data_IF_857726091361
#
_entry.id   IF_857726091361
#
_cell.length_a   1.000
_cell.length_b   1.000
_cell.length_c   1.000
_cell.angle_alpha   90.00
_cell.angle_beta   90.00
_cell.angle_gamma   90.00
#
_symmetry.space_group_name_H-M   'P 1'
#
loop_
_entity.id
_entity.type
_entity.pdbx_description
1 polymer ?
#
# COMPACT_ATOMS: atom_id res chain seq x y z
N UNK A 1 18.03 -32.42 -6.20
CA UNK A 1 17.49 -31.95 -4.88
C UNK A 1 16.38 -32.39 -5.30
N UNK A 2 15.40 -33.23 -4.10
CA UNK A 2 14.10 -33.96 -4.26
C UNK A 2 13.01 -32.31 -4.31
N UNK A 3 12.25 -32.54 -5.58
CA UNK A 3 11.31 -31.64 -5.80
C UNK A 3 10.23 -32.11 -5.10
N UNK A 4 9.74 -31.86 -4.06
CA UNK A 4 7.98 -31.83 -3.60
C UNK A 4 7.42 -31.34 -3.97
N UNK A 5 6.24 -32.12 -5.40
CA UNK A 5 5.28 -31.13 -6.00
C UNK A 5 3.76 -31.55 -5.20
N UNK A 6 3.87 -30.78 -4.06
CA UNK A 6 2.68 -30.20 -3.38
C UNK A 6 2.06 -29.36 -3.83
N UNK A 7 0.45 -29.56 -3.77
CA UNK A 7 -0.03 -28.34 -4.36
C UNK A 7 -0.27 -26.87 -3.42
N UNK A 8 0.43 -26.19 -3.44
CA UNK A 8 0.49 -25.45 -2.64
C UNK A 8 -1.08 -23.82 -2.74
N UNK A 9 -1.70 -23.93 -1.78
CA UNK A 9 -2.98 -23.06 -1.73
C UNK A 9 -2.59 -22.08 -0.98
N UNK A 10 -2.92 -20.41 -0.98
CA UNK A 10 -2.37 -19.48 -0.45
C UNK A 10 -3.57 -18.82 0.47
N UNK A 11 -3.68 -18.74 1.25
CA UNK A 11 -4.27 -17.92 2.02
C UNK A 11 -3.64 -16.79 2.88
N UNK A 12 -3.68 -15.50 2.05
CA UNK A 12 -3.18 -14.71 2.43
C UNK A 12 -4.39 -13.82 3.55
N UNK A 13 -5.80 -14.31 3.55
CA UNK A 13 -6.57 -13.82 4.69
C UNK A 13 -6.65 -14.64 5.64
N UNK A 14 -5.81 -15.32 6.09
CA UNK A 14 -6.28 -16.22 7.39
C UNK A 14 -5.00 -16.19 8.25
N UNK A 15 -5.09 -16.43 9.95
CA UNK A 15 -4.13 -16.50 10.88
C UNK A 15 -3.54 -15.48 10.51
N UNK A 16 -2.13 -15.47 11.41
CA UNK A 16 -1.67 -13.98 11.02
C UNK A 16 -1.51 -13.33 10.05
N UNK A 17 -1.95 -13.19 8.98
CA UNK A 17 -1.74 -12.91 8.21
C UNK A 17 -2.60 -11.43 8.02
N UNK A 18 -4.18 -12.41 8.43
CA UNK A 18 -5.71 -11.89 8.61
C UNK A 18 -4.95 -10.69 10.41
N UNK A 19 -4.46 -11.17 10.80
CA UNK A 19 -4.21 -10.55 12.09
C UNK A 19 -3.70 -9.24 11.82
N UNK A 20 -2.44 -8.98 10.93
CA UNK A 20 -1.11 -7.96 10.42
C UNK A 20 -2.25 -6.83 9.38
N UNK A 21 -3.18 -7.58 8.83
CA UNK A 21 -3.86 -6.92 7.74
C UNK A 21 -5.17 -5.89 8.79
N UNK A 22 -5.58 -6.57 9.65
CA UNK A 22 -6.75 -5.67 10.45
C UNK A 22 -6.08 -4.89 11.53
N UNK A 23 -5.09 -5.04 12.08
CA UNK A 23 -4.12 -4.04 12.56
C UNK A 23 -3.66 -3.12 11.78
N UNK A 24 -2.87 -2.81 10.47
CA UNK A 24 -2.91 -1.74 9.40
C UNK A 24 -4.24 -1.36 9.31
N UNK A 25 -5.70 -1.81 8.87
CA UNK A 25 -6.28 -0.96 8.86
C UNK A 25 -6.84 0.14 9.92
N UNK A 26 -6.76 -0.51 10.96
CA UNK A 26 -7.04 -0.09 12.72
C UNK A 26 -6.47 1.50 12.83
N UNK A 27 -4.92 0.76 12.38
CA UNK A 27 -3.98 2.47 12.93
C UNK A 27 -3.94 3.02 11.56
N UNK A 28 -4.51 2.62 10.29
CA UNK A 28 -5.05 3.89 9.45
C UNK A 28 -6.33 4.51 9.67
N UNK A 29 -5.74 5.89 9.70
CA UNK A 29 -6.73 7.22 9.23
C UNK A 29 -7.35 7.44 8.35
N UNK A 30 -6.35 7.23 7.16
CA UNK A 30 -6.87 7.26 5.87
C UNK A 30 -6.37 6.47 4.98
N UNK A 31 -6.78 6.77 3.56
CA UNK A 31 -6.32 5.64 2.72
C UNK A 31 -5.82 6.82 1.07
N UNK A 32 -5.07 6.69 0.59
CA UNK A 32 -4.52 6.86 -0.67
C UNK A 32 -4.80 6.00 -1.57
N UNK A 33 -5.27 6.19 -2.81
CA UNK A 33 -5.15 4.52 -3.99
C UNK A 33 -5.00 5.15 -5.39
N UNK A 34 -4.79 4.76 -6.36
CA UNK A 34 -5.37 5.07 -7.47
C UNK A 34 -6.22 4.44 -8.57
N UNK A 35 -6.51 5.43 -9.39
CA UNK A 35 -7.67 4.85 -10.19
C UNK A 35 -8.12 3.12 -10.40
N UNK A 36 -7.20 2.76 -11.00
CA UNK A 36 -7.49 1.71 -10.69
C UNK A 36 -7.49 0.18 -9.85
N UNK A 37 -7.05 0.85 -8.59
CA UNK A 37 -7.36 0.05 -7.38
C UNK A 37 -8.58 0.09 -6.94
N UNK A 38 -8.83 1.53 -7.09
CA UNK A 38 -10.26 1.63 -6.83
C UNK A 38 -11.68 1.06 -7.36
N UNK A 39 -11.26 1.03 -8.86
CA UNK A 39 -12.30 0.51 -9.90
C UNK A 39 -12.15 -1.06 -9.59
N UNK A 40 -11.29 -1.40 -9.24
CA UNK A 40 -10.96 -3.11 -8.95
C UNK A 40 -11.94 -3.18 -7.84
N UNK A 41 -11.85 -2.51 -6.66
CA UNK A 41 -12.70 -2.37 -5.16
C UNK A 41 -14.07 -2.23 -5.43
N UNK A 42 -14.79 -2.05 -6.82
CA UNK A 42 -16.31 -1.58 -6.80
C UNK A 42 -16.68 -0.30 -6.16
N UNK A 43 -15.87 0.23 -6.34
CA UNK A 43 -16.61 1.82 -5.42
C UNK A 43 -16.68 1.80 -3.67
N UNK A 44 -16.13 0.38 -3.74
CA UNK A 44 -16.46 0.64 -2.19
C UNK A 44 -15.75 1.24 -1.30
N UNK A 45 -16.24 1.61 -0.14
CA UNK A 45 -15.77 2.29 0.55
C UNK A 45 -14.28 1.79 1.73
N UNK A 46 -13.26 2.09 1.61
CA UNK A 46 -12.09 1.31 1.91
C UNK A 46 -12.09 1.20 3.16
N UNK A 47 -12.53 0.26 3.87
CA UNK A 47 -12.61 -0.67 5.73
C UNK A 47 -13.04 1.23 6.52
N UNK A 48 -14.07 1.94 5.78
CA UNK A 48 -14.90 2.64 6.12
C UNK A 48 -14.07 3.86 6.83
N UNK A 49 -13.04 4.05 6.08
CA UNK A 49 -12.03 5.07 5.93
C UNK A 49 -11.99 6.48 5.19
N UNK A 50 -11.64 7.70 5.07
CA UNK A 50 -11.22 8.82 4.19
C UNK A 50 -10.85 7.82 3.37
N UNK A 51 -11.08 8.30 1.91
CA UNK A 51 -10.79 7.80 0.58
C UNK A 51 -10.18 8.85 -0.53
N UNK A 52 -8.92 8.71 -0.42
CA UNK A 52 -8.14 9.74 -2.05
C UNK A 52 -7.61 9.16 -2.72
N UNK A 53 -8.77 9.62 -3.58
CA UNK A 53 -8.31 8.62 -5.39
C UNK A 53 -7.48 9.47 -6.43
N UNK A 54 -6.35 9.16 -6.52
CA UNK A 54 -5.59 9.62 -7.47
C UNK A 54 -6.17 9.77 -8.81
N UNK A 55 -6.79 10.45 -9.85
CA UNK A 55 -7.64 10.79 -10.78
C UNK A 55 -6.99 11.85 -12.13
N UNK A 56 -6.90 11.52 -13.07
CA UNK A 56 -6.63 12.53 -14.20
C UNK A 56 -7.91 13.53 -14.40
N UNK A 57 -9.00 13.09 -14.13
CA UNK A 57 -10.57 13.93 -14.10
C UNK A 57 -11.03 13.95 -12.85
N UNK A 58 -11.61 15.38 -12.65
CA UNK A 58 -12.38 15.88 -11.82
C UNK A 58 -13.91 14.78 -11.75
N UNK A 59 -14.26 14.70 -10.39
CA UNK A 59 -15.51 13.62 -10.15
C UNK A 59 -16.26 14.60 -8.92
N UNK A 60 -17.60 13.89 -8.78
CA UNK A 60 -18.02 14.15 -7.63
C UNK A 60 -17.26 13.72 -6.50
N UNK A 61 -17.79 14.24 -5.28
CA UNK A 61 -17.28 12.81 -4.43
C UNK A 61 -18.42 12.05 -4.02
N UNK A 62 -17.70 10.56 -3.86
CA UNK A 62 -18.95 9.62 -3.46
C UNK A 62 -18.89 9.59 -2.02
N UNK A 63 -20.55 9.52 -1.11
CA UNK A 63 -20.70 9.43 0.43
C UNK A 63 -21.42 8.17 0.37
N UNK A 64 -20.39 7.00 0.69
CA UNK A 64 -21.12 5.36 0.88
C UNK A 64 -20.72 4.99 2.77
N UNK A 65 -21.71 4.56 2.87
CA UNK A 65 -21.60 3.97 4.35
C UNK A 65 -20.76 4.70 5.16
N UNK A 66 -21.49 6.16 5.07
CA UNK A 66 -20.49 6.84 6.45
C UNK A 66 -19.24 7.52 5.80
N UNK A 67 -18.64 7.21 4.69
CA UNK A 67 -17.18 7.61 3.89
C UNK A 67 -17.22 7.91 2.95
N UNK A 68 -16.35 9.05 3.24
CA UNK A 68 -16.20 9.84 2.10
C UNK A 68 -15.18 9.58 1.18
N UNK A 69 -14.96 9.45 0.07
CA UNK A 69 -14.48 9.51 -1.10
C UNK A 69 -14.12 10.77 -2.34
N UNK A 70 -13.02 10.94 -2.04
CA UNK A 70 -12.49 11.79 -2.69
C UNK A 70 -11.36 11.61 -3.79
N UNK A 71 -12.10 12.28 -5.57
CA UNK A 71 -10.98 12.17 -6.16
C UNK A 71 -10.29 13.45 -6.23
N UNK A 72 -8.79 13.16 -6.49
CA UNK A 72 -7.89 14.07 -6.52
C UNK A 72 -7.15 14.47 -7.21
N UNK A 73 -7.03 15.20 -8.22
CA UNK A 73 -6.62 15.89 -9.54
C UNK A 73 -5.26 16.54 -10.02
N UNK A 74 -4.60 16.92 -8.55
CA UNK A 74 -3.89 17.46 -8.70
C UNK A 74 -2.39 17.43 -8.47
N UNK A 75 -2.47 15.65 -8.03
CA UNK A 75 -1.27 14.89 -7.98
C UNK A 75 -1.28 14.12 -6.75
N UNK A 76 0.12 13.50 -6.29
CA UNK A 76 0.76 12.27 -5.40
C UNK A 76 0.44 13.48 -4.15
N UNK A 77 0.97 14.53 -4.16
CA UNK A 77 1.39 15.28 -2.90
C UNK A 77 0.13 15.75 -2.15
N UNK A 78 -0.70 16.68 -3.02
CA UNK A 78 -1.91 16.89 -2.53
C UNK A 78 -3.19 15.91 -2.15
N UNK A 79 -2.67 14.77 -2.78
CA UNK A 79 -3.96 13.49 -2.06
C UNK A 79 -3.17 13.06 -0.80
N UNK A 80 -1.98 12.66 -0.58
CA UNK A 80 -1.03 12.82 0.84
C UNK A 80 -1.68 13.91 1.85
N UNK A 81 -1.69 15.28 1.47
CA UNK A 81 -1.68 16.51 2.35
C UNK A 81 -3.13 16.00 2.62
N UNK A 82 -4.01 15.97 1.70
CA UNK A 82 -6.20 15.70 2.05
C UNK A 82 -6.00 14.54 3.24
N UNK A 83 -4.84 13.54 2.77
CA UNK A 83 -5.20 12.25 3.53
C UNK A 83 -4.79 12.44 4.70
N UNK A 84 -3.47 13.33 5.22
CA UNK A 84 -3.05 13.55 6.60
C UNK A 84 -3.98 14.61 7.50
N UNK A 85 -4.40 15.05 6.71
CA UNK A 85 -5.62 16.51 7.38
C UNK A 85 -6.85 15.22 7.55
N UNK A 86 -7.17 14.50 7.44
CA UNK A 86 -8.29 13.51 7.31
C UNK A 86 -7.92 12.43 8.49
N UNK A 87 -6.68 11.84 8.34
CA UNK A 87 -6.00 10.87 9.23
C UNK A 87 -6.01 11.21 10.59
N UNK A 88 -5.53 12.74 10.95
CA UNK A 88 -4.92 13.22 12.18
C UNK A 88 -3.79 12.71 12.77
N UNK A 89 -4.05 12.44 13.77
CA UNK A 89 -2.76 11.78 14.55
C UNK A 89 -2.02 10.33 14.15
N UNK A 90 -3.47 9.71 13.42
CA UNK A 90 -3.03 8.21 12.72
C UNK A 90 -2.34 8.42 11.31
N UNK A 91 -1.91 7.22 11.00
CA UNK A 91 -1.35 6.99 9.75
C UNK A 91 -2.45 6.52 8.23
N UNK A 92 -1.43 7.06 7.00
CA UNK A 92 -2.23 7.01 6.03
C UNK A 92 -1.50 6.12 5.60
N UNK A 93 -2.04 4.89 4.79
CA UNK A 93 -1.69 3.91 4.18
C UNK A 93 -2.02 4.45 2.18
N UNK A 94 -0.72 3.66 1.41
CA UNK A 94 -1.14 3.35 0.36
C UNK A 94 -1.88 2.03 0.32
N UNK A 95 -3.41 2.29 -0.01
CA UNK A 95 -3.94 0.87 -0.79
C UNK A 95 -3.29 0.61 -2.14
N UNK A 96 -2.53 1.14 -2.61
CA UNK A 96 -1.91 1.10 -3.88
C UNK A 96 -2.66 1.42 -5.26
N UNK A 97 -2.34 1.01 -6.34
CA UNK A 97 -1.66 -0.23 -7.07
C UNK A 97 -0.27 0.11 -6.57
N UNK A 98 0.70 -0.85 -7.70
CA UNK A 98 2.25 -0.59 -7.97
C UNK A 98 2.30 0.62 -8.53
N UNK A 99 1.46 1.12 -9.62
CA UNK A 99 2.03 2.79 -9.76
C UNK A 99 1.94 3.85 -8.78
N UNK A 100 0.96 3.51 -8.19
CA UNK A 100 0.87 4.68 -6.88
C UNK A 100 1.81 4.61 -6.14
N UNK A 101 2.27 3.84 -5.88
CA UNK A 101 3.39 3.44 -4.83
C UNK A 101 4.70 3.85 -5.51
N UNK A 102 4.83 3.08 -6.90
CA UNK A 102 6.01 4.24 -7.66
C UNK A 102 6.43 5.31 -7.41
N UNK A 103 4.99 5.89 -7.67
CA UNK A 103 4.91 7.36 -7.75
C UNK A 103 5.41 8.29 -6.37
N UNK A 104 4.84 7.81 -5.52
CA UNK A 104 5.05 7.92 -3.77
C UNK A 104 7.14 7.31 -3.63
N UNK A 105 7.15 6.45 -4.18
CA UNK A 105 8.72 6.20 -3.41
C UNK A 105 9.72 6.57 -4.10
N UNK A 106 9.24 7.01 -5.58
CA UNK A 106 10.05 7.94 -6.61
C UNK A 106 10.45 9.70 -5.89
N UNK A 107 9.45 10.43 -5.35
CA UNK A 107 8.88 11.22 -4.82
C UNK A 107 9.31 11.20 -3.21
N UNK A 108 10.11 10.09 -2.35
CA UNK A 108 10.18 10.21 -1.70
C UNK A 108 9.56 10.52 -0.09
N UNK A 109 8.28 9.75 -0.81
CA UNK A 109 7.29 10.20 0.33
C UNK A 109 6.89 9.23 1.35
N UNK A 110 8.00 8.23 1.44
CA UNK A 110 7.38 6.92 2.02
C UNK A 110 8.35 6.86 3.29
N UNK A 111 7.39 7.02 4.56
CA UNK A 111 7.91 7.01 5.45
C UNK A 111 8.39 5.16 5.95
N UNK A 112 7.45 3.91 5.61
CA UNK A 112 7.15 3.11 5.31
C UNK A 112 7.32 2.06 4.86
N UNK A 113 7.44 0.46 4.21
CA UNK A 113 7.24 -0.41 3.46
C UNK A 113 6.85 -1.65 4.19
N UNK A 114 5.48 -1.88 4.05
CA UNK A 114 5.21 -3.47 4.60
C UNK A 114 4.95 -4.12 3.43
N UNK A 115 5.56 -5.73 3.28
CA UNK A 115 5.77 -6.08 1.81
C UNK A 115 5.16 -7.76 3.12
N UNK A 116 4.13 -8.64 2.00
CA UNK A 116 3.64 -9.57 2.42
C UNK A 116 4.64 -10.75 1.31
N UNK A 117 5.85 -10.97 1.25
CA UNK A 117 6.31 -11.92 0.54
C UNK A 117 6.39 -13.57 0.51
N UNK A 118 5.52 -13.50 -0.84
CA UNK A 118 4.53 -14.92 -1.17
C UNK A 118 5.99 -15.93 -1.30
N UNK A 119 5.91 -17.13 -1.20
CA UNK A 119 7.00 -18.07 -1.74
C UNK A 119 5.87 -18.69 -2.99
N UNK A 120 6.12 -17.62 -4.19
CA UNK A 120 5.61 -17.80 -5.41
C UNK A 120 6.78 -17.21 -6.68
N UNK A 121 6.32 -17.64 -7.51
CA UNK A 121 7.07 -17.31 -8.93
C UNK A 121 6.02 -16.84 -9.92
N UNK A 122 5.65 -15.96 -9.95
CA UNK A 122 4.54 -15.53 -11.35
C UNK A 122 4.68 -15.39 -12.05
N UNK A 123 6.28 -15.56 -12.35
CA UNK A 123 6.58 -15.41 -14.18
C UNK A 123 6.29 -14.29 -14.92
N UNK A 124 5.29 -13.91 -14.47
CA UNK A 124 4.35 -11.97 -15.29
C UNK A 124 4.00 -11.18 -14.19
N UNK A 125 3.10 -10.35 -14.19
CA UNK A 125 2.66 -9.29 -14.01
C UNK A 125 2.76 -7.95 -13.59
N UNK A 126 1.68 -6.87 -12.80
CA UNK A 126 2.50 -5.89 -12.56
C UNK A 126 3.46 -5.87 -11.49
N UNK A 127 4.64 -5.55 -11.61
CA UNK A 127 5.78 -5.28 -10.84
C UNK A 127 5.26 -4.33 -10.00
N UNK A 128 5.68 -4.07 -8.48
CA UNK A 128 5.52 -2.87 -7.98
C UNK A 128 6.30 -2.00 -7.70
N UNK A 129 8.08 -2.67 -7.54
CA UNK A 129 9.01 -1.94 -8.03
C UNK A 129 9.82 -2.41 -9.08
N UNK A 130 9.43 -1.10 -10.14
CA UNK A 130 9.89 -1.00 -11.47
C UNK A 130 10.00 0.47 -11.59
N UNK A 131 11.12 0.49 -12.53
CA UNK A 131 11.62 2.26 -13.01
C UNK A 131 11.87 2.66 -12.02
N UNK A 132 12.67 2.72 -10.43
CA UNK A 132 12.23 3.29 -9.12
C UNK A 132 13.90 4.51 -9.25
N UNK A 133 14.22 4.44 -10.53
CA UNK A 133 15.40 5.54 -11.25
C UNK A 133 16.61 4.81 -11.49
N UNK A 134 17.85 5.38 -10.89
CA UNK A 134 18.77 4.97 -10.91
C UNK A 134 19.68 5.02 -9.69
N UNK A 135 19.14 5.93 -8.48
CA UNK A 135 19.24 5.92 -7.27
C UNK A 135 19.03 4.38 -6.79
N UNK A 136 20.38 4.16 -5.28
CA UNK A 136 19.74 3.14 -4.30
C UNK A 136 18.85 3.67 -3.41
N UNK A 137 17.41 3.15 -3.11
CA UNK A 137 16.78 3.59 -2.02
C UNK A 137 16.83 2.25 -1.09
N UNK A 138 17.46 3.05 0.40
CA UNK A 138 17.93 2.23 1.02
C UNK A 138 16.83 1.87 2.04
N UNK A 139 16.61 0.85 2.88
CA UNK A 139 15.66 0.15 3.96
C UNK A 139 16.33 -0.71 5.11
N UNK A 140 16.27 0.32 6.22
CA UNK A 140 16.72 -0.33 7.16
C UNK A 140 14.75 -1.12 7.50
N UNK A 141 15.56 -1.91 8.12
CA UNK A 141 14.53 -3.73 8.33
C UNK A 141 14.13 -3.62 9.67
N UNK A 142 12.85 -3.42 9.93
CA UNK A 142 12.49 -3.24 11.10
C UNK A 142 11.02 -3.68 11.91
N UNK A 143 11.13 -4.83 11.23
CA UNK A 143 10.00 -6.08 11.36
C UNK A 143 10.05 -7.09 10.48
N UNK A 144 10.40 -8.43 11.15
CA UNK A 144 9.73 -10.17 10.23
C UNK A 144 8.75 -10.32 11.02
N UNK A 145 7.85 -11.43 10.33
CA UNK A 145 6.64 -11.82 10.90
C UNK A 145 6.61 -13.19 10.01
N UNK A 146 6.69 -14.46 10.44
CA UNK A 146 6.93 -15.37 9.20
C UNK A 146 5.59 -15.91 9.39
N UNK A 147 4.70 -16.37 8.61
CA UNK A 147 3.46 -17.09 8.63
C UNK A 147 3.22 -17.58 7.42
N UNK A 148 2.16 -19.20 7.22
CA UNK A 148 2.55 -20.44 6.46
C UNK A 148 2.20 -19.88 5.06
N UNK A 149 3.09 -20.00 4.64
CA UNK A 149 3.82 -19.82 2.97
C UNK A 149 3.79 -17.92 2.32
N UNK A 150 3.97 -17.26 3.51
CA UNK A 150 4.47 -15.27 3.32
C UNK A 150 5.06 -15.38 4.46
N UNK A 151 6.03 -14.19 3.78
CA UNK A 151 7.00 -13.92 5.12
C UNK A 151 6.85 -12.36 5.23
N UNK A 152 5.95 -11.36 6.31
CA UNK A 152 5.75 -10.00 6.01
C UNK A 152 7.31 -9.94 6.64
N UNK A 153 7.66 -8.33 5.87
CA UNK A 153 8.31 -7.72 5.90
C UNK A 153 8.10 -6.27 6.18
N UNK A 154 8.71 -5.66 7.21
CA UNK A 154 8.42 -4.13 7.55
C UNK A 154 10.04 -3.62 7.52
N UNK A 155 10.04 -2.55 6.66
CA UNK A 155 10.96 -1.73 6.52
C UNK A 155 10.60 0.05 6.67
N UNK A 156 11.65 0.48 7.60
CA UNK A 156 11.80 2.19 7.52
C UNK A 156 12.52 2.23 5.93
N UNK A 157 12.09 3.46 5.57
CA UNK A 157 13.02 4.37 3.92
C UNK A 157 13.72 5.05 4.91
N UNK A 158 14.99 4.92 4.66
CA UNK A 158 16.01 5.42 5.12
C UNK A 158 16.10 6.92 4.08
N UNK A 159 16.21 8.10 4.65
CA UNK A 159 15.84 9.36 4.05
C UNK A 159 17.25 9.85 4.09
N UNK A 160 17.92 10.86 2.87
CA UNK A 160 18.93 11.13 2.65
C UNK A 160 20.02 12.36 3.89
N UNK A 161 18.81 13.03 4.63
CA UNK A 161 19.09 13.43 5.77
C UNK A 161 19.14 12.79 7.28
N UNK A 162 18.91 11.49 7.14
CA UNK A 162 19.32 10.87 7.74
C UNK A 162 20.74 9.79 7.89
N UNK A 163 21.48 10.14 7.14
CA UNK A 163 22.87 9.50 6.79
C UNK A 163 23.93 10.29 7.57
N UNK A 164 23.65 11.60 8.55
CA UNK A 164 24.69 11.96 8.88
C UNK A 164 24.78 11.43 10.31
#
# INVERSE_FOLDING_TARGET
MPVNVGRMTFHLASGESARIFEESVQSAGAFVLGKRSFEAAGENPIFQKPSFVLSGEAREEVFKEGTKITFVTDGIESALDQAREAAGEKDVYLFGGANTVQQYLGAGLLDEIRLALVSVLLGEGIRLFESLGSESLELEKIGVINAPGVTHLSYRVVKENDRD
#
